data_IF_692070424049
#
_entry.id   IF_692070424049
#
_cell.length_a   1.000
_cell.length_b   1.000
_cell.length_c   1.000
_cell.angle_alpha   90.00
_cell.angle_beta   90.00
_cell.angle_gamma   90.00
#
_symmetry.space_group_name_H-M   'P 1'
#
loop_
_entity.id
_entity.type
_entity.pdbx_description
1 polymer ?
#
# COMPACT_ATOMS: atom_id res chain seq x y z
N UNK A 1 -15.90 -4.43 5.02
CA UNK A 1 -14.80 -3.56 4.73
C UNK A 1 -15.14 -2.29 5.17
N UNK A 2 -16.19 -1.60 5.19
CA UNK A 2 -16.33 -0.23 6.04
C UNK A 2 -16.37 -0.51 7.60
N UNK A 3 -16.96 -1.71 7.97
CA UNK A 3 -16.02 -2.40 9.51
C UNK A 3 -15.40 -2.32 9.99
N UNK A 4 -14.04 -2.47 8.97
CA UNK A 4 -12.45 -2.97 9.26
C UNK A 4 -11.81 -1.76 9.53
N UNK A 5 -11.79 -0.91 8.85
CA UNK A 5 -11.62 0.50 8.60
C UNK A 5 -11.64 1.34 10.43
N UNK A 6 -13.40 1.43 10.41
CA UNK A 6 -13.82 1.77 11.47
C UNK A 6 -13.21 1.29 12.86
N UNK A 7 -13.31 -0.12 12.59
CA UNK A 7 -12.63 -0.77 14.43
C UNK A 7 -11.04 -0.14 13.86
N UNK A 8 -9.93 -0.13 13.38
CA UNK A 8 -9.06 0.20 12.99
C UNK A 8 -9.22 1.70 13.28
N UNK A 9 -9.89 2.40 12.91
CA UNK A 9 -9.42 3.74 13.47
C UNK A 9 -10.51 4.05 14.78
N UNK A 10 -11.39 3.19 15.12
CA UNK A 10 -11.89 3.70 16.97
C UNK A 10 -10.48 2.71 17.29
N UNK A 11 -9.02 1.58 17.53
CA UNK A 11 -8.50 1.36 18.19
C UNK A 11 -7.41 2.56 17.86
N UNK A 12 -6.67 3.18 16.82
CA UNK A 12 -6.21 4.32 17.19
C UNK A 12 -6.31 5.42 17.61
N UNK A 13 -8.02 5.96 17.89
CA UNK A 13 -8.71 6.94 19.07
C UNK A 13 -8.78 6.21 20.21
N UNK A 14 -8.59 5.13 20.50
CA UNK A 14 -8.47 4.63 21.67
C UNK A 14 -7.23 4.57 22.37
N UNK A 15 -5.64 4.29 21.35
CA UNK A 15 -4.59 4.31 21.66
C UNK A 15 -4.38 5.91 21.70
N UNK A 16 -4.97 7.27 21.20
CA UNK A 16 -4.72 8.72 21.06
C UNK A 16 -5.52 9.45 22.38
N UNK A 17 -6.29 8.33 22.98
CA UNK A 17 -7.06 8.80 24.91
C UNK A 17 -6.46 8.59 25.62
N UNK A 18 -4.92 7.93 25.80
CA UNK A 18 -4.05 7.59 27.14
C UNK A 18 -3.20 8.44 27.25
N UNK A 19 -3.02 10.04 26.92
CA UNK A 19 -2.48 10.65 26.95
C UNK A 19 -2.98 11.78 28.30
N UNK A 20 -3.45 10.52 30.01
CA UNK A 20 -3.22 10.91 30.95
C UNK A 20 -2.85 10.00 32.11
N UNK A 21 -2.00 8.94 31.52
CA UNK A 21 -1.50 8.45 32.85
C UNK A 21 0.24 7.91 32.77
N UNK A 22 0.98 8.52 32.93
CA UNK A 22 2.22 8.18 33.30
C UNK A 22 3.46 7.54 32.74
N UNK A 23 4.77 8.69 32.47
CA UNK A 23 5.65 8.89 31.42
C UNK A 23 6.55 7.50 30.96
N UNK A 24 6.98 6.73 31.56
CA UNK A 24 7.58 5.28 31.81
C UNK A 24 7.36 4.18 31.18
N UNK A 25 6.09 3.66 31.95
CA UNK A 25 5.25 2.57 31.67
C UNK A 25 4.37 2.74 29.73
N UNK A 26 4.08 3.96 29.68
CA UNK A 26 3.51 3.64 28.23
C UNK A 26 4.07 4.16 26.96
N UNK A 27 5.27 4.44 27.03
CA UNK A 27 6.09 4.19 25.75
C UNK A 27 6.89 2.63 25.62
N UNK A 28 6.95 2.28 26.69
CA UNK A 28 7.33 0.55 26.32
C UNK A 28 5.44 -0.01 25.70
N UNK A 29 4.80 0.15 26.17
CA UNK A 29 3.13 -0.29 25.84
C UNK A 29 2.85 0.47 24.72
N UNK A 30 3.22 1.50 23.68
CA UNK A 30 2.84 1.97 22.55
C UNK A 30 3.42 1.57 21.33
N UNK A 31 4.67 0.71 22.21
CA UNK A 31 6.07 0.60 21.12
C UNK A 31 5.27 -0.85 20.88
N UNK A 32 4.88 -1.46 21.84
CA UNK A 32 3.93 -2.98 21.83
C UNK A 32 3.18 -3.12 21.12
N UNK A 33 2.03 -2.54 21.45
CA UNK A 33 0.76 -2.04 20.37
C UNK A 33 1.24 -1.65 19.62
N UNK A 34 1.95 -1.27 18.49
CA UNK A 34 2.42 -0.55 17.34
C UNK A 34 3.14 -2.24 16.11
N UNK A 35 3.69 -2.48 17.38
CA UNK A 35 4.64 -4.05 16.74
C UNK A 35 3.23 -5.25 16.78
N UNK A 36 2.48 -5.07 17.49
CA UNK A 36 1.23 -6.12 17.17
C UNK A 36 0.51 -5.78 16.10
N UNK A 37 0.20 -4.45 15.63
CA UNK A 37 -0.49 -3.61 14.86
C UNK A 37 0.39 -3.79 13.23
N UNK A 38 1.61 -3.66 13.49
CA UNK A 38 2.23 -4.06 12.25
C UNK A 38 2.97 -5.55 11.85
N UNK A 39 2.77 -6.61 12.64
CA UNK A 39 2.37 -7.68 12.73
C UNK A 39 0.86 -8.36 12.06
N UNK A 40 0.20 -7.74 12.79
CA UNK A 40 -1.53 -7.90 12.14
C UNK A 40 -1.50 -7.36 10.38
N UNK A 41 -1.10 -6.18 10.15
CA UNK A 41 -0.86 -5.46 8.94
C UNK A 41 0.04 -6.30 8.24
N UNK A 42 1.15 -6.90 8.47
CA UNK A 42 1.89 -8.34 7.81
C UNK A 42 1.59 -9.21 7.39
N UNK A 43 0.17 -10.18 7.98
CA UNK A 43 0.06 -11.16 7.92
C UNK A 43 -1.03 -10.66 6.97
N UNK A 44 -2.27 -9.58 7.13
CA UNK A 44 -3.28 -8.99 5.88
C UNK A 44 -2.20 -9.25 4.78
N UNK A 45 -1.18 -8.64 4.55
CA UNK A 45 -0.44 -8.13 3.45
C UNK A 45 -0.08 -9.85 2.65
N UNK A 46 0.41 -10.69 3.68
CA UNK A 46 0.85 -12.13 3.16
C UNK A 46 -0.38 -12.77 3.03
N UNK A 47 -1.39 -12.90 3.59
CA UNK A 47 -2.94 -13.25 2.75
C UNK A 47 -3.23 -12.77 1.59
N UNK A 48 -3.51 -11.63 1.56
CA UNK A 48 -3.82 -10.81 0.15
C UNK A 48 -2.83 -11.36 -0.73
N UNK A 49 -1.65 -11.12 -0.57
CA UNK A 49 -0.55 -11.42 -1.82
C UNK A 49 -0.52 -12.99 -1.93
N UNK A 50 -1.23 -13.66 -0.96
CA UNK A 50 -0.97 -15.04 -1.38
C UNK A 50 -2.56 -15.27 -2.72
N UNK A 51 -3.26 -15.14 -2.00
CA UNK A 51 -4.55 -15.31 -2.84
C UNK A 51 -4.36 -13.98 -4.35
N UNK A 52 -3.38 -13.64 -3.95
CA UNK A 52 -3.92 -12.73 -5.91
C UNK A 52 -2.95 -13.32 -6.28
N UNK A 53 -1.75 -13.68 -5.78
CA UNK A 53 -0.66 -14.71 -6.68
C UNK A 53 -1.29 -16.31 -7.46
N UNK A 54 -2.14 -17.07 -6.67
CA UNK A 54 -3.09 -17.72 -6.70
C UNK A 54 -3.68 -17.56 -7.69
N UNK A 55 -4.63 -16.63 -7.63
CA UNK A 55 -6.18 -16.54 -8.76
C UNK A 55 -5.28 -15.61 -9.73
N UNK A 56 -3.57 -14.73 -10.05
CA UNK A 56 -2.96 -14.86 -11.54
C UNK A 56 -2.61 -16.40 -11.77
N UNK A 57 -2.07 -17.17 -11.19
CA UNK A 57 -1.97 -18.38 -11.95
C UNK A 57 -2.86 -18.85 -12.45
N UNK A 58 -4.29 -19.23 -11.95
CA UNK A 58 -5.51 -19.79 -12.67
C UNK A 58 -5.87 -18.60 -13.79
N UNK A 59 -5.58 -17.02 -14.32
CA UNK A 59 -6.07 -16.47 -15.32
C UNK A 59 -5.24 -17.69 -15.88
N UNK A 60 -3.23 -17.37 -15.68
CA UNK A 60 -2.07 -17.86 -16.37
C UNK A 60 -2.93 -19.25 -17.54
N UNK A 61 -3.22 -20.22 -16.45
CA UNK A 61 -3.54 -21.73 -16.80
C UNK A 61 -5.10 -21.52 -17.74
N UNK A 62 -6.35 -20.70 -17.27
CA UNK A 62 -7.34 -20.69 -18.02
C UNK A 62 -6.59 -19.65 -19.21
N UNK A 63 -5.90 -18.98 -19.55
CA UNK A 63 -4.95 -18.32 -20.77
C UNK A 63 -5.20 -19.20 -21.69
N UNK A 64 -3.80 -20.28 -21.01
CA UNK A 64 -3.66 -21.44 -22.21
C UNK A 64 -4.17 -22.07 -22.37
N UNK A 65 -5.41 -22.34 -22.16
CA UNK A 65 -6.90 -23.32 -22.24
C UNK A 65 -7.69 -22.60 -23.45
N UNK A 66 -7.95 -21.49 -22.70
CA UNK A 66 -9.06 -20.47 -23.61
C UNK A 66 -8.34 -19.23 -23.89
N UNK A 67 -7.79 -19.39 -24.77
CA UNK A 67 -6.94 -17.66 -25.18
C UNK A 67 -7.63 -16.58 -25.64
N UNK A 68 -9.17 -16.77 -25.91
CA UNK A 68 -9.77 -16.17 -27.20
C UNK A 68 -10.71 -15.18 -25.64
N UNK A 69 -10.96 -16.11 -24.56
CA UNK A 69 -11.75 -15.78 -23.44
C UNK A 69 -10.77 -15.29 -22.10
N UNK A 70 -9.95 -15.43 -22.27
CA UNK A 70 -9.24 -15.16 -21.49
C UNK A 70 -8.24 -14.03 -21.77
N UNK A 71 -7.68 -14.13 -22.90
CA UNK A 71 -6.15 -13.52 -23.21
C UNK A 71 -5.94 -11.89 -22.62
N UNK A 72 -7.44 -11.41 -22.95
CA UNK A 72 -7.26 -9.87 -22.22
C UNK A 72 -7.17 -9.91 -20.97
N UNK A 73 -7.69 -10.77 -20.18
CA UNK A 73 -7.64 -10.46 -18.69
C UNK A 73 -6.31 -10.90 -18.14
N UNK A 74 -5.82 -12.28 -19.10
CA UNK A 74 -4.55 -12.33 -18.92
C UNK A 74 -3.24 -11.50 -19.04
N UNK A 75 -3.40 -10.23 -20.15
CA UNK A 75 -2.54 -9.24 -20.09
C UNK A 75 -2.53 -8.63 -19.23
N UNK A 76 -4.23 -7.85 -18.62
CA UNK A 76 -4.36 -7.00 -17.63
C UNK A 76 -3.57 -7.47 -16.44
N UNK A 77 -4.24 -8.74 -16.07
CA UNK A 77 -3.41 -9.59 -14.29
C UNK A 77 -1.95 -9.44 -14.69
N UNK A 78 -1.04 -9.71 -15.62
CA UNK A 78 0.31 -9.51 -15.98
C UNK A 78 1.31 -8.10 -15.73
N UNK A 79 0.35 -7.00 -16.28
CA UNK A 79 0.84 -6.02 -15.97
C UNK A 79 0.84 -5.58 -14.74
N UNK A 80 -0.66 -5.98 -14.21
CA UNK A 80 -0.82 -5.32 -12.86
C UNK A 80 -0.15 -5.65 -11.80
N UNK A 81 0.39 -7.55 -11.70
CA UNK A 81 0.99 -8.28 -10.96
C UNK A 81 2.25 -7.74 -11.17
N UNK A 82 3.30 -7.73 -12.16
CA UNK A 82 4.37 -7.35 -12.31
C UNK A 82 4.68 -6.05 -11.97
N UNK A 83 4.02 -4.71 -12.27
CA UNK A 83 4.27 -3.77 -12.15
C UNK A 83 4.22 -3.48 -10.83
N UNK A 84 3.22 -3.64 -9.92
CA UNK A 84 2.63 -4.02 -8.56
C UNK A 84 3.88 -4.17 -7.64
N UNK A 85 4.81 -5.84 -8.19
CA UNK A 85 5.37 -6.54 -7.45
C UNK A 85 7.00 -5.69 -7.68
N UNK A 86 7.25 -4.61 -8.70
CA UNK A 86 8.54 -3.78 -9.23
C UNK A 86 8.12 -2.89 -8.15
N UNK A 87 6.86 -1.95 -7.92
CA UNK A 87 7.05 -1.86 -6.43
C UNK A 87 7.33 -1.83 -5.59
N UNK A 88 6.56 -2.92 -4.91
CA UNK A 88 6.87 -3.50 -3.64
C UNK A 88 8.49 -4.29 -3.12
N UNK A 89 9.30 -4.46 -4.39
CA UNK A 89 10.75 -4.84 -4.55
C UNK A 89 11.14 -3.91 -4.31
N UNK A 90 11.04 -2.76 -4.91
CA UNK A 90 11.54 -1.44 -4.84
C UNK A 90 11.50 -0.87 -3.38
N UNK A 91 10.68 -0.80 -2.78
CA UNK A 91 10.13 -0.55 -1.65
C UNK A 91 11.09 -1.36 -0.45
N UNK A 92 11.20 -2.65 -0.06
CA UNK A 92 11.91 -3.40 0.19
C UNK A 92 13.70 -3.24 0.30
N UNK A 93 14.05 -3.34 -1.25
CA UNK A 93 15.00 -2.44 -1.12
C UNK A 93 15.26 -1.20 -0.27
N UNK A 94 14.21 -0.36 -0.48
CA UNK A 94 14.33 1.25 0.39
C UNK A 94 14.78 0.57 1.88
N UNK A 95 13.58 -0.31 2.26
CA UNK A 95 13.60 -0.72 3.81
C UNK A 95 15.13 -2.22 3.90
N UNK A 96 15.55 -2.65 3.33
CA UNK A 96 16.43 -3.19 3.90
C UNK A 96 17.80 -2.51 4.22
N UNK A 97 17.84 -0.96 3.86
CA UNK A 97 18.89 0.33 4.62
C UNK A 97 18.29 0.58 5.46
N UNK A 98 17.04 0.44 6.36
CA UNK A 98 17.02 0.68 7.55
C UNK A 98 16.72 0.11 8.32
N UNK A 99 17.61 0.43 9.77
CA UNK A 99 17.68 -0.91 11.00
C UNK A 99 16.54 -0.27 12.12
N UNK A 100 15.70 -1.33 12.66
CA UNK A 100 14.87 -0.87 13.43
C UNK A 100 15.27 -0.17 14.64
N UNK A 101 16.59 0.31 14.86
CA UNK A 101 16.96 1.45 15.64
C UNK A 101 16.65 2.80 15.74
N UNK A 102 17.08 2.35 14.21
CA UNK A 102 17.17 3.94 14.07
C UNK A 102 15.44 4.48 13.56
N UNK A 103 14.37 3.59 13.53
CA UNK A 103 13.07 4.50 13.18
C UNK A 103 12.03 4.40 14.85
N UNK A 104 13.00 3.86 15.54
CA UNK A 104 11.97 4.46 17.04
C UNK A 104 13.20 5.64 17.46
N UNK A 105 13.67 6.25 17.28
CA UNK A 105 14.25 7.73 17.40
C UNK A 105 13.07 8.31 17.06
N UNK A 106 12.47 9.07 18.38
CA UNK A 106 11.49 10.02 18.26
C UNK A 106 12.04 11.41 17.56
N UNK A 107 11.66 11.72 16.32
CA UNK A 107 11.61 13.08 15.53
C UNK A 107 12.84 13.27 15.00
N UNK A 108 13.73 11.80 14.65
CA UNK A 108 15.04 11.79 13.69
C UNK A 108 14.39 11.75 11.93
N UNK A 109 14.53 12.68 11.12
CA UNK A 109 14.34 12.99 9.61
C UNK A 109 15.10 12.26 8.94
N UNK A 110 16.63 12.00 9.19
CA UNK A 110 17.91 12.01 8.35
C UNK A 110 17.48 10.37 7.10
N UNK A 111 16.73 9.76 7.71
CA UNK A 111 16.11 8.76 6.30
C UNK A 111 15.10 9.44 5.67
N UNK A 112 14.26 10.37 5.92
CA UNK A 112 13.27 10.72 5.32
C UNK A 112 13.87 11.61 4.36
N UNK A 113 14.45 12.87 4.96
CA UNK A 113 15.45 13.71 3.88
C UNK A 113 16.65 12.89 2.99
N UNK A 114 17.10 11.40 2.87
CA UNK A 114 18.50 10.94 2.18
C UNK A 114 17.20 9.95 1.12
N UNK A 115 15.79 10.10 1.51
CA UNK A 115 14.73 9.06 0.73
C UNK A 115 14.43 10.22 -0.36
N UNK A 116 13.98 11.54 0.01
CA UNK A 116 13.65 12.02 -0.76
C UNK A 116 14.43 12.94 -1.89
N UNK A 117 15.79 12.68 -1.48
CA UNK A 117 17.00 13.20 -2.12
C UNK A 117 16.92 11.91 -3.45
N UNK A 118 17.16 10.57 -2.95
CA UNK A 118 17.86 9.81 -3.85
C UNK A 118 16.62 8.69 -4.60
N UNK A 119 15.79 8.65 -3.60
CA UNK A 119 14.51 7.31 -3.37
C UNK A 119 13.34 7.57 -4.04
N UNK A 120 13.09 8.64 -3.55
CA UNK A 120 11.49 9.56 -3.94
C UNK A 120 11.14 8.93 -5.05
N UNK A 121 11.85 9.93 -6.14
CA UNK A 121 11.87 10.23 -7.69
C UNK A 121 11.59 8.66 -8.65
N UNK A 122 12.25 7.84 -8.21
CA UNK A 122 12.06 6.29 -8.85
C UNK A 122 10.92 5.49 -8.21
N UNK A 123 10.99 5.55 -6.93
CA UNK A 123 9.09 5.07 -6.63
C UNK A 123 8.28 5.98 -7.03
N UNK A 124 7.93 7.43 -7.04
CA UNK A 124 7.11 8.15 -7.47
C UNK A 124 7.27 7.28 -9.52
N UNK A 125 7.86 7.11 -9.82
CA UNK A 125 8.20 6.90 -11.62
C UNK A 125 7.48 5.48 -11.76
N UNK A 126 7.45 4.82 -10.59
CA UNK A 126 7.01 3.35 -10.73
C UNK A 126 5.70 3.56 -10.49
N UNK A 127 5.04 4.14 -9.46
CA UNK A 127 3.88 4.58 -9.11
C UNK A 127 3.09 5.23 -10.32
N UNK A 128 3.68 6.09 -10.68
CA UNK A 128 2.84 6.70 -12.08
C UNK A 128 2.57 6.10 -12.95
N UNK A 129 3.82 4.65 -13.15
CA UNK A 129 3.33 4.15 -14.64
C UNK A 129 2.65 3.18 -14.31
N UNK A 130 2.47 2.26 -12.78
CA UNK A 130 1.50 1.41 -12.58
C UNK A 130 -0.27 2.13 -12.45
N UNK A 131 0.05 3.33 -11.79
CA UNK A 131 -1.33 4.65 -12.50
C UNK A 131 -1.97 4.65 -13.66
N UNK A 132 -0.91 4.87 -14.45
CA UNK A 132 -0.95 4.98 -16.18
C UNK A 132 -1.47 3.54 -16.97
N UNK A 133 -1.45 2.20 -16.38
CA UNK A 133 -1.45 1.33 -17.29
C UNK A 133 -2.69 0.95 -16.32
N UNK A 134 -2.91 1.42 -15.15
CA UNK A 134 -4.30 0.60 -14.50
C UNK A 134 -5.39 1.46 -15.27
N UNK A 135 -5.05 3.10 -15.17
CA UNK A 135 -6.25 4.21 -16.14
C UNK A 135 -6.71 3.34 -17.48
N UNK A 136 -6.14 2.71 -17.91
CA UNK A 136 -6.20 2.04 -19.39
C UNK A 136 -7.20 1.05 -19.07
N UNK A 137 -7.30 0.06 -17.92
CA UNK A 137 -7.87 -1.07 -17.99
C UNK A 137 -9.23 -0.95 -16.67
N UNK A 138 -9.12 0.49 -16.02
CA UNK A 138 -10.49 0.90 -15.60
C UNK A 138 -11.24 1.39 -16.24
N UNK A 139 -10.98 2.05 -17.70
CA UNK A 139 -11.60 2.70 -18.46
C UNK A 139 -12.79 2.06 -19.41
N UNK A 140 -13.04 0.35 -18.82
CA UNK A 140 -13.76 -0.50 -19.56
C UNK A 140 -14.97 -0.36 -18.16
N UNK A 141 -16.24 -0.52 -18.88
CA UNK A 141 -17.55 -0.43 -17.94
C UNK A 141 -16.97 -1.72 -16.68
N UNK A 142 -16.46 -2.88 -17.18
CA UNK A 142 -16.65 -3.83 -16.37
C UNK A 142 -15.65 -3.80 -15.14
N UNK A 143 -14.26 -3.03 -15.39
CA UNK A 143 -13.52 -2.45 -13.89
C UNK A 143 -13.84 -1.15 -13.29
N UNK A 144 -14.68 -0.10 -13.89
CA UNK A 144 -15.05 0.81 -13.38
C UNK A 144 -14.88 1.43 -11.76
N UNK A 145 -15.45 0.12 -11.20
CA UNK A 145 -15.39 0.62 -9.81
C UNK A 145 -13.87 0.70 -8.99
N UNK A 146 -12.27 -0.23 -9.98
CA UNK A 146 -11.46 0.25 -9.81
C UNK A 146 -11.00 1.51 -9.94
N UNK A 147 -11.80 2.48 -10.04
CA UNK A 147 -11.21 4.28 -10.12
C UNK A 147 -10.73 4.64 -9.04
N UNK A 148 -11.45 4.53 -8.16
CA UNK A 148 -11.48 5.11 -6.80
C UNK A 148 -9.84 4.85 -5.90
N UNK A 149 -10.32 3.37 -6.26
CA UNK A 149 -8.65 2.79 -5.51
C UNK A 149 -7.62 3.06 -6.35
N UNK A 150 -7.87 3.26 -7.81
CA UNK A 150 -6.58 3.52 -8.89
C UNK A 150 -6.49 5.22 -8.60
N UNK A 151 -6.92 6.13 -8.47
CA UNK A 151 -6.57 7.27 -8.21
C UNK A 151 -5.73 7.48 -6.73
N UNK A 152 -5.49 6.77 -5.97
CA UNK A 152 -4.59 7.02 -4.59
C UNK A 152 -3.18 6.72 -5.18
N UNK A 153 -2.77 6.11 -6.27
CA UNK A 153 -1.30 6.44 -7.37
C UNK A 153 -1.41 7.51 -8.22
N UNK A 154 -2.44 8.35 -7.99
CA UNK A 154 -1.85 9.76 -9.10
C UNK A 154 -1.18 10.34 -8.55
N UNK A 155 -0.09 10.17 -9.11
CA UNK A 155 1.24 10.89 -8.88
C UNK A 155 1.66 12.17 -9.00
N UNK A 156 0.38 13.08 -10.13
CA UNK A 156 0.67 14.47 -10.59
C UNK A 156 -1.13 14.48 -9.60
N UNK A 157 -1.63 14.19 -8.94
CA UNK A 157 -2.66 14.79 -8.47
C UNK A 157 -2.49 15.80 -7.00
N UNK A 158 -3.02 16.82 -6.98
CA UNK A 158 -3.76 17.08 -5.69
C UNK A 158 -4.45 16.76 -4.87
N UNK A 159 -4.02 16.35 -3.62
CA UNK A 159 -4.91 15.90 -2.67
C UNK A 159 -5.39 16.95 -1.76
N UNK A 160 -6.24 16.78 -0.55
CA UNK A 160 -7.05 17.68 0.23
C UNK A 160 -6.68 16.85 1.33
N UNK A 161 -5.84 17.53 2.75
CA UNK A 161 -5.70 17.40 3.97
C UNK A 161 -6.92 17.26 4.73
N UNK A 162 -6.45 16.96 6.03
CA UNK A 162 -7.78 17.20 6.95
C UNK A 162 -7.91 18.62 7.38
N UNK A 163 -7.40 19.48 6.89
CA UNK A 163 -7.31 20.99 7.23
C UNK A 163 -7.69 22.08 5.87
N UNK A 164 -8.33 21.03 4.74
CA UNK A 164 -8.62 21.43 3.46
C UNK A 164 -7.53 22.27 2.58
N UNK A 165 -6.32 21.70 3.27
CA UNK A 165 -5.40 22.36 1.97
C UNK A 165 -4.99 21.30 0.85
N UNK A 166 -4.40 22.10 -0.12
CA UNK A 166 -4.00 21.64 -1.23
C UNK A 166 -2.37 20.60 -0.89
N UNK A 167 -2.39 19.25 -0.83
CA UNK A 167 -0.80 18.91 -0.85
C UNK A 167 -0.64 18.19 -1.86
N UNK A 168 0.27 18.35 -2.28
CA UNK A 168 0.83 17.19 -3.35
C UNK A 168 1.29 15.92 -2.78
N UNK A 169 1.49 14.71 -3.74
CA UNK A 169 1.86 13.34 -3.44
C UNK A 169 2.45 13.14 -2.27
N UNK A 170 3.74 13.72 -2.59
CA UNK A 170 4.78 13.80 -1.71
C UNK A 170 4.39 13.58 0.11
N UNK A 171 3.84 15.14 0.35
CA UNK A 171 3.29 15.57 1.90
C UNK A 171 1.99 14.33 1.74
N UNK A 172 1.20 14.14 0.86
CA UNK A 172 -0.32 12.90 1.48
C UNK A 172 0.49 11.73 1.55
N UNK A 173 1.36 11.20 0.87
CA UNK A 173 1.78 10.03 1.27
C UNK A 173 2.79 9.61 2.59
N UNK A 174 4.03 10.89 2.47
CA UNK A 174 4.90 10.81 3.64
C UNK A 174 4.99 12.51 4.25
N UNK A 175 3.80 12.81 4.65
CA UNK A 175 3.55 14.23 5.13
C UNK A 175 3.87 13.83 6.69
N UNK A 176 4.25 12.61 7.34
CA UNK A 176 5.27 12.49 8.45
C UNK A 176 6.27 12.05 8.39
N UNK A 177 7.25 13.46 8.95
CA UNK A 177 8.48 12.97 8.19
C UNK A 177 9.31 12.29 8.74
N UNK A 178 8.78 11.76 10.09
CA UNK A 178 9.58 10.78 11.13
C UNK A 178 10.38 9.72 10.48
N UNK A 179 11.59 9.37 10.73
CA UNK A 179 11.92 7.77 10.42
C UNK A 179 10.43 6.82 10.08
N UNK A 180 9.86 6.44 11.45
CA UNK A 180 9.06 5.57 11.77
C UNK A 180 7.84 5.90 10.86
N UNK A 181 7.63 7.73 10.45
CA UNK A 181 6.86 7.76 9.45
C UNK A 181 7.06 7.49 8.09
N UNK A 182 8.32 7.86 7.68
CA UNK A 182 8.62 7.31 6.57
C UNK A 182 8.34 5.44 6.11
N UNK A 183 8.43 4.48 7.21
CA UNK A 183 8.68 3.10 6.88
C UNK A 183 7.08 2.67 7.05
N UNK A 184 6.18 3.52 7.83
CA UNK A 184 4.49 3.00 7.81
C UNK A 184 4.36 3.63 6.65
N UNK A 185 4.61 4.93 6.01
CA UNK A 185 4.16 5.12 4.74
C UNK A 185 4.89 3.88 3.55
N UNK A 186 5.36 3.52 3.97
CA UNK A 186 6.42 2.63 2.57
C UNK A 186 5.61 1.07 2.74
N UNK A 187 5.06 1.05 3.97
CA UNK A 187 4.51 -0.33 4.10
C UNK A 187 2.98 -0.20 3.31
N UNK A 188 2.50 0.77 3.64
CA UNK A 188 0.86 1.86 3.29
C UNK A 188 1.23 1.15 1.67
N UNK A 189 1.97 2.28 1.57
CA UNK A 189 1.77 1.67 -0.32
C UNK A 189 1.79 0.69 -0.69
N UNK A 190 3.04 -0.16 0.23
CA UNK A 190 2.63 -1.88 -0.60
C UNK A 190 1.65 -2.39 -0.14
N UNK A 191 0.90 -2.61 1.16
CA UNK A 191 -0.50 -2.51 0.91
C UNK A 191 -1.56 -2.55 -0.05
N UNK A 192 -1.32 -1.18 -0.11
CA UNK A 192 -2.27 -0.63 -1.11
C UNK A 192 -1.94 -1.41 -2.43
N UNK A 193 -0.86 -1.50 -2.80
CA UNK A 193 -0.69 -1.83 -4.16
C UNK A 193 -0.95 -3.77 -4.18
N UNK A 194 -1.10 -4.62 -3.11
CA UNK A 194 -1.09 -5.52 -3.32
C UNK A 194 -2.83 -5.96 -2.83
N UNK A 195 -3.21 -4.75 -2.39
CA UNK A 195 -4.77 -5.19 -2.46
C UNK A 195 -5.59 -4.17 -3.83
N UNK A 196 -4.34 -3.73 -4.24
CA UNK A 196 -4.98 -3.46 -5.74
C UNK A 196 -5.07 -4.77 -6.39
N UNK A 197 -3.89 -5.65 -6.55
CA UNK A 197 -3.92 -6.82 -6.99
C UNK A 197 -4.92 -7.66 -7.06
N UNK A 198 -5.16 -7.66 -5.23
CA UNK A 198 -6.21 -9.01 -4.78
C UNK A 198 -7.20 -8.40 -5.48
N UNK A 199 -8.01 -7.25 -5.47
CA UNK A 199 -9.77 -6.89 -6.06
C UNK A 199 -9.19 -7.60 -7.17
N UNK A 200 -8.26 -6.89 -8.49
CA UNK A 200 -8.87 -7.46 -9.88
C UNK A 200 -8.43 -8.91 -9.48
N UNK A 201 -7.66 -9.75 -9.18
CA UNK A 201 -7.66 -10.86 -9.37
C UNK A 201 -8.80 -11.62 -8.96
N UNK A 202 -9.46 -11.00 -7.58
CA UNK A 202 -10.58 -11.71 -7.25
C UNK A 202 -11.84 -11.61 -7.76
N UNK A 203 -12.26 -10.58 -8.60
CA UNK A 203 -12.84 -9.82 -9.79
C UNK A 203 -13.20 -10.75 -10.68
N UNK A 204 -12.18 -11.47 -11.57
CA UNK A 204 -11.84 -12.26 -12.72
C UNK A 204 -11.87 -13.74 -11.97
N UNK A 205 -11.58 -14.04 -10.96
CA UNK A 205 -11.79 -15.57 -10.57
C UNK A 205 -12.29 -15.50 -9.15
N UNK A 206 -13.58 -15.32 -8.90
CA UNK A 206 -14.18 -15.44 -8.06
C UNK A 206 -13.88 -16.21 -6.80
N UNK A 207 -14.70 -16.48 -5.92
CA UNK A 207 -13.92 -16.92 -4.30
C UNK A 207 -14.46 -18.64 -4.80
N UNK A 208 -14.63 -19.37 -6.43
CA UNK A 208 -15.10 -20.39 -6.12
C UNK A 208 -13.95 -21.38 -6.77
N UNK A 209 -13.04 -21.22 -6.60
CA UNK A 209 -11.68 -22.22 -6.82
C UNK A 209 -11.12 -22.00 -5.56
#
# INVERSE_FOLDING_TARGET
>A
MKNLQIKLVLFLLLSLNVCCQSKEEESTSIILQFNEFREIEKTSKEILKNIAESKYEVIKVKNEEQPKDFGLIAGFATQIYSSGNEINDYIDEIKSGISEEDCFVTNDTALYDEFVKQKYTILKNKIDLFYKQNKVIISSKRYASFKEYNETFNTNKMFVNKKDEKINYLNFKFGYKANIGLLTSLEKIQFEVVHFQYMFMNDNIGSAY
#
